data_IF_990808338228
#
_entry.id   IF_990808338228
#
_cell.length_a   1.000
_cell.length_b   1.000
_cell.length_c   1.000
_cell.angle_alpha   90.00
_cell.angle_beta   90.00
_cell.angle_gamma   90.00
#
_symmetry.space_group_name_H-M   'P 1'
#
loop_
_entity.id
_entity.type
_entity.pdbx_description
1 polymer ?
#
# COMPACT_ATOMS: atom_id res chain seq x y z
N UNK A 1 1.49 32.24 -4.71
CA UNK A 1 0.44 31.74 -4.61
C UNK A 1 -0.50 30.59 -6.08
N UNK A 2 -1.10 31.68 -6.87
CA UNK A 2 -2.02 31.57 -7.62
C UNK A 2 -1.43 30.57 -8.70
N UNK A 3 0.16 30.81 -9.05
CA UNK A 3 0.82 30.05 -9.42
C UNK A 3 1.05 28.05 -9.50
N UNK A 4 1.46 27.95 -8.15
CA UNK A 4 1.16 26.92 -7.26
C UNK A 4 0.26 25.70 -7.44
N UNK A 5 -0.88 26.98 -7.13
CA UNK A 5 -2.63 26.13 -7.28
C UNK A 5 -2.72 25.79 -8.95
N UNK A 6 -2.57 26.39 -9.89
CA UNK A 6 -2.53 26.17 -11.24
C UNK A 6 -2.06 25.21 -12.01
N UNK A 7 -1.00 25.05 -11.04
CA UNK A 7 0.27 23.72 -11.43
C UNK A 7 -0.36 22.37 -10.57
N UNK A 8 -0.80 22.67 -9.86
CA UNK A 8 -1.41 21.52 -8.71
C UNK A 8 -2.54 21.03 -9.71
N UNK A 9 -3.89 22.00 -10.08
CA UNK A 9 -4.70 21.80 -11.24
C UNK A 9 -4.67 20.81 -12.28
N UNK A 10 -3.49 21.46 -13.02
CA UNK A 10 -2.74 20.71 -14.45
C UNK A 10 -2.11 19.61 -13.96
N UNK A 11 -1.49 19.26 -12.99
CA UNK A 11 -0.93 18.01 -12.54
C UNK A 11 -2.19 17.28 -12.37
N UNK A 12 -3.64 17.45 -11.87
CA UNK A 12 -4.84 16.86 -11.38
C UNK A 12 -5.38 16.28 -12.67
N UNK A 13 -5.32 17.04 -13.71
CA UNK A 13 -6.49 16.97 -15.29
C UNK A 13 -5.21 15.85 -16.12
N UNK A 14 -3.94 16.04 -15.81
CA UNK A 14 -2.44 15.13 -16.72
C UNK A 14 -2.83 14.16 -15.96
N UNK A 15 -3.11 13.71 -14.47
CA UNK A 15 -2.72 12.37 -14.14
C UNK A 15 -1.23 12.54 -13.52
N UNK A 16 -0.68 13.54 -13.55
CA UNK A 16 1.10 13.10 -12.80
C UNK A 16 0.59 13.94 -11.82
N UNK A 17 0.70 12.62 -10.35
CA UNK A 17 0.73 12.70 -9.40
C UNK A 17 2.21 13.10 -8.58
N UNK A 18 2.97 13.05 -9.49
CA UNK A 18 4.38 13.39 -8.87
C UNK A 18 4.63 15.11 -9.49
N UNK A 19 3.85 15.84 -10.22
CA UNK A 19 3.77 17.69 -10.22
C UNK A 19 2.75 17.90 -9.33
N UNK A 20 1.49 17.15 -8.64
CA UNK A 20 0.58 17.80 -7.87
C UNK A 20 1.41 17.43 -6.58
N UNK A 21 1.88 16.54 -6.38
CA UNK A 21 2.66 16.59 -4.97
C UNK A 21 3.74 18.09 -4.92
N UNK A 22 5.07 17.87 -5.80
CA UNK A 22 5.56 18.63 -5.79
C UNK A 22 5.15 20.04 -5.50
N UNK A 23 4.28 20.35 -6.42
CA UNK A 23 3.54 22.05 -6.24
C UNK A 23 2.77 22.41 -4.95
N UNK A 24 2.41 21.34 -4.09
CA UNK A 24 1.63 20.76 -3.35
C UNK A 24 2.54 21.34 -2.03
N UNK A 25 3.80 20.76 -2.05
CA UNK A 25 5.32 20.72 -1.15
C UNK A 25 5.32 22.38 -1.54
N UNK A 26 5.78 22.98 -2.50
CA UNK A 26 5.96 23.86 -2.51
C UNK A 26 4.93 25.10 -1.67
N UNK A 27 4.02 24.72 -2.03
CA UNK A 27 2.49 25.58 -1.50
C UNK A 27 2.47 25.83 0.06
N UNK A 28 2.77 24.46 0.88
CA UNK A 28 2.92 24.42 2.14
C UNK A 28 4.16 24.70 2.50
N UNK A 29 5.28 25.12 2.14
CA UNK A 29 6.21 25.99 2.34
C UNK A 29 6.14 27.43 2.34
N UNK A 30 5.86 27.80 1.43
CA UNK A 30 5.08 29.19 1.04
C UNK A 30 3.75 29.64 2.47
N UNK A 31 2.80 29.02 2.43
CA UNK A 31 2.08 29.04 3.66
C UNK A 31 2.85 29.33 5.07
N UNK A 32 3.59 28.88 5.03
CA UNK A 32 4.48 28.30 6.26
C UNK A 32 5.20 29.55 7.06
N UNK A 33 5.87 30.09 5.34
CA UNK A 33 6.54 31.10 5.45
C UNK A 33 5.71 33.07 5.94
N UNK A 34 4.60 32.83 5.22
CA UNK A 34 4.13 33.68 5.25
C UNK A 34 2.70 33.59 6.50
N UNK A 35 2.96 32.47 7.24
CA UNK A 35 2.35 32.58 9.11
C UNK A 35 1.15 32.07 9.35
N UNK A 36 0.55 31.47 8.09
CA UNK A 36 -0.06 30.11 8.02
C UNK A 36 0.15 28.67 8.04
N UNK A 37 0.45 28.46 9.50
CA UNK A 37 1.04 27.01 9.79
C UNK A 37 0.59 26.42 9.98
N UNK A 38 -1.09 26.48 10.56
CA UNK A 38 -2.07 25.68 10.07
C UNK A 38 -2.92 24.48 9.10
N UNK A 39 -2.54 25.94 8.05
CA UNK A 39 -3.18 25.41 6.54
C UNK A 39 -1.58 24.87 6.19
N UNK A 40 -0.17 25.22 6.29
CA UNK A 40 0.51 24.26 5.82
C UNK A 40 0.81 22.44 6.45
N UNK A 41 0.39 22.85 7.76
CA UNK A 41 0.68 21.53 7.85
C UNK A 41 -0.74 20.28 7.64
N UNK A 42 -1.65 20.92 7.66
CA UNK A 42 -3.07 20.32 6.75
C UNK A 42 -2.63 19.90 5.19
N UNK A 43 -2.07 20.57 5.00
CA UNK A 43 -1.41 20.19 3.26
C UNK A 43 -0.59 19.16 3.23
N UNK A 44 0.37 19.25 4.19
CA UNK A 44 1.87 18.43 4.68
C UNK A 44 0.84 16.59 4.91
N UNK A 45 0.10 16.74 5.96
CA UNK A 45 -0.28 15.83 6.96
C UNK A 45 -1.39 14.88 5.64
N UNK A 46 -1.87 15.51 4.58
CA UNK A 46 -2.83 15.30 3.09
C UNK A 46 -1.56 14.69 2.22
N UNK A 47 -0.76 15.22 1.94
CA UNK A 47 0.28 14.76 0.99
C UNK A 47 0.91 13.41 1.60
N UNK A 48 1.53 13.57 2.88
CA UNK A 48 2.16 12.05 3.59
C UNK A 48 0.92 11.33 3.33
N UNK A 49 -0.14 11.28 3.83
CA UNK A 49 -1.26 10.24 3.66
C UNK A 49 -1.58 9.63 2.50
N UNK A 50 -1.75 10.62 0.99
CA UNK A 50 -2.31 10.38 0.28
C UNK A 50 -0.64 9.90 -1.00
N UNK A 51 0.40 10.42 -0.33
CA UNK A 51 1.53 10.35 -1.54
C UNK A 51 2.00 8.79 -1.27
N UNK A 52 2.31 8.26 0.08
CA UNK A 52 2.04 6.39 0.15
C UNK A 52 1.55 5.63 -0.42
N UNK A 53 -0.14 6.08 -0.60
CA UNK A 53 -1.35 5.37 -1.47
C UNK A 53 -0.91 5.62 -3.17
N UNK A 54 -0.45 6.59 -3.82
CA UNK A 54 -0.46 7.06 -4.72
C UNK A 54 0.65 6.58 -5.54
N UNK A 55 1.90 6.24 -4.86
CA UNK A 55 3.27 6.09 -5.21
C UNK A 55 3.18 4.42 -5.34
N UNK A 56 2.39 3.83 -4.98
CA UNK A 56 2.12 2.33 -4.40
C UNK A 56 0.81 2.24 -6.20
N UNK A 57 0.30 3.24 -6.43
CA UNK A 57 -0.90 2.82 -7.42
C UNK A 57 -0.15 3.26 -8.82
N UNK A 58 0.54 3.81 -8.30
CA UNK A 58 1.72 4.16 -10.31
C UNK A 58 2.63 3.29 -10.14
N UNK A 59 3.37 2.63 -9.26
CA UNK A 59 4.13 1.41 -9.52
C UNK A 59 3.53 0.09 -9.73
N UNK A 60 2.08 -0.11 -9.00
CA UNK A 60 1.26 -0.89 -9.01
C UNK A 60 0.61 -1.16 -11.00
N UNK A 61 0.70 0.38 -11.96
CA UNK A 61 0.47 0.15 -13.28
C UNK A 61 0.52 -0.65 -14.00
N UNK A 62 1.89 -1.59 -14.10
CA UNK A 62 2.52 -2.77 -14.51
C UNK A 62 2.47 -4.11 -13.88
N UNK A 63 1.35 -4.75 -13.47
CA UNK A 63 1.50 -5.89 -13.02
C UNK A 63 1.94 -7.10 -13.80
N UNK A 64 2.60 -7.83 -12.95
CA UNK A 64 3.57 -9.21 -13.71
C UNK A 64 2.81 -9.77 -14.32
N UNK A 65 2.76 -10.38 -15.53
CA UNK A 65 2.33 -11.31 -16.16
C UNK A 65 3.16 -12.31 -16.66
N UNK A 66 2.37 -13.50 -16.78
CA UNK A 66 3.13 -14.78 -17.04
C UNK A 66 3.42 -14.52 -18.38
N UNK A 67 4.96 -15.16 -18.96
CA UNK A 67 5.07 -14.93 -20.11
C UNK A 67 4.75 -15.87 -21.39
N UNK A 68 3.91 -17.25 -20.98
CA UNK A 68 3.12 -17.81 -21.70
C UNK A 68 1.56 -17.35 -22.02
N UNK A 69 0.76 -17.88 -20.98
CA UNK A 69 -0.83 -17.26 -20.78
C UNK A 69 -0.61 -15.85 -21.23
N UNK A 70 0.15 -14.97 -20.80
CA UNK A 70 -0.29 -13.18 -20.56
C UNK A 70 -1.17 -12.77 -19.65
N UNK A 71 -1.22 -14.21 -19.34
CA UNK A 71 -2.50 -13.48 -17.71
C UNK A 71 -1.81 -13.17 -16.70
N UNK A 72 -2.48 -11.86 -15.89
CA UNK A 72 -1.41 -11.46 -14.59
C UNK A 72 -1.17 -12.63 -13.26
N UNK A 73 -0.22 -12.65 -12.97
CA UNK A 73 0.38 -13.47 -11.78
C UNK A 73 -0.35 -12.85 -10.59
N UNK A 74 -0.64 -11.44 -10.16
CA UNK A 74 -1.16 -10.85 -9.00
C UNK A 74 -2.29 -10.28 -9.73
N UNK A 75 -3.29 -9.97 -8.38
CA UNK A 75 -4.61 -9.15 -8.45
C UNK A 75 -3.97 -8.21 -7.40
N UNK A 76 -4.13 -7.06 -7.54
CA UNK A 76 -3.99 -5.78 -6.73
C UNK A 76 -4.93 -4.95 -5.80
N UNK A 77 -5.69 -5.80 -5.04
CA UNK A 77 -6.22 -4.78 -4.20
C UNK A 77 -6.36 -3.60 -3.22
N UNK A 78 -7.59 -2.22 -3.44
CA UNK A 78 -6.63 -1.69 -2.77
C UNK A 78 -8.19 -1.19 -2.06
N UNK A 79 -7.58 -1.28 -0.47
CA UNK A 79 -8.41 -1.51 0.25
C UNK A 79 -9.34 0.39 0.45
N UNK A 80 -10.38 0.12 0.76
CA UNK A 80 -11.11 1.33 1.12
C UNK A 80 -11.75 1.31 2.61
N UNK A 81 -12.06 2.65 2.70
CA UNK A 81 -12.03 3.31 4.08
C UNK A 81 -13.05 2.56 4.54
N UNK A 82 -14.10 1.57 4.20
CA UNK A 82 -15.20 0.43 4.70
C UNK A 82 -14.87 -0.17 4.86
N UNK A 83 -14.36 -1.00 4.90
CA UNK A 83 -13.57 -2.62 5.25
C UNK A 83 -14.37 -3.01 6.56
N UNK A 84 -14.99 -4.14 6.04
CA UNK A 84 -15.48 -4.99 7.50
C UNK A 84 -14.57 -5.37 8.66
N UNK A 85 -14.53 -4.90 9.39
CA UNK A 85 -13.62 -5.41 10.52
C UNK A 85 -14.39 -6.83 10.87
N UNK A 86 -13.02 -7.59 10.75
CA UNK A 86 -13.30 -9.23 10.92
C UNK A 86 -13.81 -9.58 12.70
N UNK A 87 -15.22 -10.70 12.39
CA UNK A 87 -15.15 -10.67 13.97
C UNK A 87 -14.04 -11.98 14.30
N UNK A 88 -13.41 -12.00 15.20
CA UNK A 88 -12.34 -12.94 15.37
C UNK A 88 -12.19 -13.42 17.07
N UNK A 89 -12.15 -14.49 17.17
CA UNK A 89 -11.90 -14.65 18.58
C UNK A 89 -10.84 -14.21 19.60
N UNK A 90 -11.18 -13.57 20.71
CA UNK A 90 -10.29 -12.56 21.27
C UNK A 90 -8.84 -12.79 21.24
N UNK A 91 -8.30 -13.74 21.50
CA UNK A 91 -6.70 -14.66 20.89
C UNK A 91 -6.04 -14.25 19.84
N UNK A 92 -7.21 -14.18 18.63
CA UNK A 92 -6.51 -14.37 17.42
C UNK A 92 -6.83 -12.58 17.51
N UNK A 93 -7.77 -11.72 17.73
CA UNK A 93 -7.70 -10.36 17.28
C UNK A 93 -6.89 -9.97 17.57
N UNK A 94 -6.17 -10.01 19.32
CA UNK A 94 -5.02 -9.32 19.53
C UNK A 94 -3.52 -9.85 18.57
N UNK A 95 -3.36 -10.72 18.47
CA UNK A 95 -2.60 -11.28 17.60
C UNK A 95 -2.42 -10.50 16.13
N UNK A 96 -3.63 -10.44 15.77
CA UNK A 96 -3.65 -9.43 14.92
C UNK A 96 -3.51 -7.71 14.56
N UNK A 97 -3.96 -7.43 16.02
CA UNK A 97 -3.40 -6.01 16.71
C UNK A 97 -1.92 -5.98 16.82
N UNK A 98 -1.37 -6.57 17.46
CA UNK A 98 0.21 -6.85 17.54
C UNK A 98 0.97 -6.70 16.47
N UNK A 99 0.70 -7.67 15.29
CA UNK A 99 1.47 -7.77 14.38
C UNK A 99 0.96 -6.28 13.21
N UNK A 100 -0.54 -5.38 13.21
CA UNK A 100 -0.65 -4.96 12.75
C UNK A 100 0.09 -3.12 13.24
N UNK A 101 0.25 -2.93 14.69
CA UNK A 101 1.21 -2.23 15.73
C UNK A 101 2.63 -2.84 15.37
N UNK A 102 3.14 -3.64 15.40
CA UNK A 102 4.64 -3.99 14.76
C UNK A 102 4.72 -3.27 13.57
N UNK A 103 4.08 -3.46 12.82
CA UNK A 103 4.08 -2.94 11.12
C UNK A 103 4.24 -1.60 11.09
N UNK A 104 2.91 -1.02 11.97
CA UNK A 104 2.80 0.68 12.01
C UNK A 104 4.22 0.98 12.66
N UNK A 105 4.91 0.57 13.45
CA UNK A 105 6.09 1.07 14.01
C UNK A 105 7.64 0.72 13.72
N UNK A 106 7.22 -0.43 12.62
CA UNK A 106 8.38 -0.87 12.25
C UNK A 106 9.80 0.30 12.20
N UNK A 107 9.71 1.66 11.67
CA UNK A 107 11.10 2.76 11.79
C UNK A 107 11.55 2.69 13.30
N UNK A 108 10.74 2.93 14.70
CA UNK A 108 11.57 2.55 15.76
C UNK A 108 11.79 1.50 15.96
N UNK A 109 11.48 0.66 15.94
CA UNK A 109 11.80 -0.66 16.19
C UNK A 109 13.09 -1.10 15.76
N UNK A 110 14.11 -0.78 14.35
CA UNK A 110 14.90 -1.02 13.42
C UNK A 110 15.69 0.15 14.30
N UNK A 111 15.02 1.56 14.63
CA UNK A 111 16.53 2.53 15.03
C UNK A 111 16.92 1.59 16.75
N UNK A 112 15.69 1.38 17.46
CA UNK A 112 15.98 0.47 18.80
C UNK A 112 16.76 -1.05 18.98
N UNK A 113 17.34 -1.18 17.42
CA UNK A 113 17.83 -2.96 17.61
C UNK A 113 16.67 -3.85 17.49
N UNK A 114 15.61 -3.56 17.53
CA UNK A 114 14.56 -4.64 17.73
C UNK A 114 14.34 -5.27 16.24
N UNK A 115 15.09 -6.71 16.09
CA UNK A 115 14.57 -7.51 14.79
C UNK A 115 12.96 -8.05 15.04
N UNK A 116 11.99 -7.94 14.03
CA UNK A 116 11.10 -8.82 13.85
C UNK A 116 10.58 -8.95 12.87
N UNK A 117 9.50 -10.39 12.51
CA UNK A 117 9.20 -10.79 11.75
C UNK A 117 8.23 -10.39 11.12
N UNK A 118 8.22 -9.32 9.80
CA UNK A 118 6.90 -8.99 9.24
C UNK A 118 6.44 -10.09 8.42
N UNK A 119 6.39 -11.29 8.82
CA UNK A 119 5.36 -12.39 8.04
C UNK A 119 4.43 -12.81 8.89
N UNK A 120 3.52 -12.69 8.52
CA UNK A 120 2.62 -13.79 9.51
C UNK A 120 1.71 -14.59 8.59
N UNK A 121 1.13 -15.91 9.06
CA UNK A 121 0.87 -17.13 8.45
C UNK A 121 -1.00 -17.35 9.40
N UNK A 122 -1.90 -17.01 8.48
CA UNK A 122 -2.77 -17.70 8.68
C UNK A 122 -3.55 -18.88 8.41
N UNK A 123 -3.96 -19.62 8.95
CA UNK A 123 -4.22 -21.20 8.39
C UNK A 123 -5.62 -20.78 9.28
N UNK A 124 -6.28 -22.48 8.98
CA UNK A 124 -7.89 -22.77 9.29
C UNK A 124 -8.67 -23.36 7.85
N UNK A 125 -9.70 -23.65 8.23
CA UNK A 125 -11.01 -24.29 7.17
C UNK A 125 -10.86 -23.28 5.99
N UNK A 126 -11.41 -23.92 4.93
CA UNK A 126 -11.66 -23.12 3.60
C UNK A 126 -13.12 -21.91 4.33
N UNK A 127 -13.40 -20.87 4.10
CA UNK A 127 -14.48 -19.96 4.20
C UNK A 127 -14.49 -19.25 5.84
N UNK A 128 -13.27 -19.53 6.94
CA UNK A 128 -13.22 -18.79 7.69
C UNK A 128 -12.53 -18.09 7.76
N UNK A 129 -12.72 -16.82 6.62
CA UNK A 129 -12.36 -15.12 6.68
C UNK A 129 -10.93 -14.97 6.79
N UNK A 130 -9.85 -15.67 6.32
CA UNK A 130 -8.63 -15.58 6.36
C UNK A 130 -7.96 -14.36 5.15
N UNK A 131 -8.94 -14.39 4.00
CA UNK A 131 -8.55 -13.45 3.13
C UNK A 131 -9.29 -12.37 3.64
N UNK A 132 -10.28 -12.07 4.31
CA UNK A 132 -10.87 -11.07 4.85
C UNK A 132 -9.42 -10.47 6.00
N UNK A 133 -9.31 -11.20 7.19
CA UNK A 133 -8.09 -11.01 7.74
C UNK A 133 -7.15 -10.34 6.67
N UNK A 134 -6.94 -10.61 5.98
CA UNK A 134 -5.66 -10.38 5.05
C UNK A 134 -5.83 -8.83 4.71
N UNK A 135 -7.25 -8.90 3.93
CA UNK A 135 -7.65 -7.39 3.42
C UNK A 135 -8.11 -6.49 4.34
N UNK A 136 -8.38 -6.36 5.80
CA UNK A 136 -8.64 -5.84 7.04
C UNK A 136 -7.32 -5.18 7.03
N UNK A 137 -5.94 -6.25 7.19
CA UNK A 137 -4.24 -5.98 8.10
C UNK A 137 -4.00 -4.57 7.00
N UNK A 138 -4.41 -5.14 5.37
CA UNK A 138 -3.34 -3.83 4.71
C UNK A 138 -4.92 -2.83 4.54
N UNK A 139 -5.82 -2.67 4.86
CA UNK A 139 -6.85 -1.32 5.73
C UNK A 139 -5.79 -0.46 6.51
N UNK A 140 -5.68 -1.47 7.53
CA UNK A 140 -5.57 -1.12 8.43
C UNK A 140 -3.95 -0.27 8.93
N UNK A 141 -3.03 -0.95 7.94
CA UNK A 141 -1.42 -0.69 7.33
C UNK A 141 -1.74 0.80 6.79
N UNK A 142 -2.81 0.94 5.80
CA UNK A 142 -2.78 1.72 4.62
C UNK A 142 -1.91 1.71 3.32
N UNK A 143 -1.70 0.37 2.87
CA UNK A 143 -1.32 -0.15 2.27
C UNK A 143 -2.11 -1.29 1.09
N UNK A 144 -1.94 -1.28 -0.42
CA UNK A 144 -2.44 -1.86 -1.33
C UNK A 144 -1.95 -3.58 -0.82
N UNK A 145 -3.26 -4.52 -1.27
CA UNK A 145 -2.81 -5.94 -0.83
C UNK A 145 -2.51 -6.25 -2.79
N UNK A 146 -1.38 -6.82 -2.48
CA UNK A 146 -0.71 -7.58 -3.80
C UNK A 146 -1.24 -9.35 -3.48
N UNK A 147 -2.26 -9.81 -3.99
CA UNK A 147 -2.75 -10.85 -4.23
C UNK A 147 -2.06 -12.33 -5.00
N UNK A 148 -1.13 -13.02 -4.82
CA UNK A 148 -0.52 -14.10 -5.94
C UNK A 148 -1.51 -14.99 -6.22
N UNK A 149 -1.54 -15.42 -7.41
CA UNK A 149 -2.65 -16.04 -8.04
C UNK A 149 -1.77 -17.72 -8.22
N UNK A 150 -2.21 -18.69 -7.64
CA UNK A 150 -1.39 -19.89 -7.77
C UNK A 150 -1.75 -20.23 -9.04
N UNK A 151 -2.58 -20.56 -10.11
CA UNK A 151 -3.25 -20.85 -11.03
C UNK A 151 -2.23 -19.96 -12.41
N UNK A 152 -2.01 -18.77 -11.77
CA UNK A 152 -0.85 -18.23 -12.86
C UNK A 152 -0.10 -18.61 -12.39
N UNK A 153 0.83 -19.08 -10.98
CA UNK A 153 2.21 -18.94 -10.73
C UNK A 153 2.59 -20.58 -11.18
N UNK A 154 1.98 -21.16 -10.97
CA UNK A 154 2.26 -22.66 -11.28
C UNK A 154 2.11 -23.19 -13.17
N UNK A 155 2.90 -22.36 -14.17
CA UNK A 155 3.01 -22.81 -15.43
C UNK A 155 3.18 -24.16 -15.41
N UNK A 156 2.50 -24.68 -16.44
CA UNK A 156 3.07 -26.20 -17.29
C UNK A 156 3.85 -26.59 -17.21
N UNK A 157 4.95 -25.51 -17.80
CA UNK A 157 6.35 -25.38 -18.06
C UNK A 157 7.27 -25.71 -17.31
N UNK A 158 8.54 -26.86 -17.23
CA UNK A 158 8.91 -26.92 -15.46
C UNK A 158 10.43 -25.67 -15.96
N UNK A 159 9.98 -24.84 -14.83
CA UNK A 159 10.93 -23.42 -14.95
C UNK A 159 10.86 -22.54 -14.92
N UNK A 160 9.44 -21.98 -15.34
CA UNK A 160 8.77 -21.14 -15.16
C UNK A 160 8.09 -20.60 -14.05
N UNK A 161 7.80 -21.38 -13.24
CA UNK A 161 7.18 -21.15 -11.98
C UNK A 161 7.75 -20.68 -11.01
N UNK A 162 9.51 -20.46 -11.07
CA UNK A 162 10.80 -19.58 -10.50
C UNK A 162 10.41 -18.74 -10.64
N UNK A 163 10.50 -18.33 -11.88
CA UNK A 163 10.79 -17.54 -12.88
C UNK A 163 9.64 -15.85 -12.07
N UNK A 164 7.81 -17.06 -11.96
CA UNK A 164 6.98 -15.98 -11.77
C UNK A 164 7.10 -15.74 -10.09
N UNK A 165 7.20 -16.86 -9.19
CA UNK A 165 7.35 -16.29 -8.18
C UNK A 165 8.29 -15.13 -7.88
N UNK A 166 9.54 -15.27 -8.60
CA UNK A 166 10.54 -14.16 -8.58
C UNK A 166 9.95 -12.45 -8.97
N UNK A 167 9.42 -12.61 -10.15
CA UNK A 167 8.31 -11.70 -10.60
C UNK A 167 7.67 -10.85 -9.74
N UNK A 168 6.86 -11.88 -8.24
CA UNK A 168 6.11 -11.49 -7.54
C UNK A 168 6.56 -10.43 -6.77
N UNK A 169 7.71 -10.87 -6.49
CA UNK A 169 8.64 -10.29 -5.19
C UNK A 169 9.29 -9.30 -5.75
N UNK A 170 9.61 -9.06 -6.71
CA UNK A 170 9.98 -7.78 -7.75
C UNK A 170 9.52 -7.14 -8.06
N UNK A 171 7.86 -7.04 -7.45
CA UNK A 171 6.92 -5.92 -8.18
C UNK A 171 6.40 -5.23 -7.03
#
# INVERSE_FOLDING_TARGET
>A
MYTEILRIIEGGLSKDSQKVYNYAKILADKMSRDGETKMSKMILDSLERRYTSMLSLDELSSTPVDAESRMSIVDVYCPTENEIKPILPELTAHKVDDFINMIKHQGDLYKNGVEFSNTLMLYGVPGCGKSTVAKYIAQQIGLPLVIARLDALVSSLLGSTSKNIRKVFDF
#
